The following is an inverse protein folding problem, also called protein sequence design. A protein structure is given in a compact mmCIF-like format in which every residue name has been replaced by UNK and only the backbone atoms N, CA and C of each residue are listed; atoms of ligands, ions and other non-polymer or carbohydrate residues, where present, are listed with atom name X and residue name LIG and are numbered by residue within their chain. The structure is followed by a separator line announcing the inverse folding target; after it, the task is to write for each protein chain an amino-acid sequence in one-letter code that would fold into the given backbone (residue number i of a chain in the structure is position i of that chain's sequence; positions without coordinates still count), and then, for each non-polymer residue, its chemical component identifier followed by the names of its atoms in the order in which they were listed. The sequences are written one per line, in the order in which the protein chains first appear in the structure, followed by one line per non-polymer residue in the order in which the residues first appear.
data_IF_818335388389
#
_entry.id   IF_818335388389
#
_cell.length_a   1.000
_cell.length_b   1.000
_cell.length_c   1.000
_cell.angle_alpha   90.00
_cell.angle_beta   90.00
_cell.angle_gamma   90.00
#
_symmetry.space_group_name_H-M   'P 1'
#
loop_
_entity.id
_entity.type
_entity.pdbx_description
1 polymer ?
#
# COMPACT_ATOMS: atom_id res chain seq x y z
N UNK A 1 -2.41 -6.70 12.11
CA UNK A 1 -1.31 -6.86 11.62
C UNK A 1 -0.23 -6.46 12.31
N UNK A 2 1.00 -6.86 12.09
CA UNK A 2 2.14 -5.90 12.92
C UNK A 2 2.95 -5.34 11.55
N UNK A 3 3.39 -3.97 11.81
CA UNK A 3 4.13 -3.34 10.78
C UNK A 3 5.53 -3.33 11.06
N UNK A 4 6.01 -2.84 9.79
CA UNK A 4 7.56 -3.88 9.82
C UNK A 4 8.13 -3.07 10.27
N UNK A 5 8.07 -1.26 10.21
CA UNK A 5 9.03 -0.67 10.94
C UNK A 5 9.06 -0.30 13.00
N UNK A 6 7.97 -1.43 13.26
CA UNK A 6 8.34 -2.02 14.49
C UNK A 6 8.49 -3.04 15.17
N UNK A 7 8.88 -4.11 14.15
CA UNK A 7 9.63 -5.17 13.93
C UNK A 7 11.55 -5.05 13.76
N UNK A 8 12.00 -6.03 14.61
CA UNK A 8 13.36 -6.34 14.15
C UNK A 8 13.37 -7.20 12.80
N UNK A 9 14.89 -6.66 12.21
CA UNK A 9 14.81 -7.68 10.63
C UNK A 9 14.57 -9.45 11.35
N UNK A 10 14.90 -10.40 12.03
CA UNK A 10 14.68 -11.46 12.69
C UNK A 10 13.33 -11.50 13.09
N UNK A 11 12.46 -11.04 13.44
CA UNK A 11 10.78 -11.06 13.72
C UNK A 11 9.98 -11.33 12.44
N UNK A 12 10.40 -9.83 11.40
CA UNK A 12 10.51 -10.16 10.25
C UNK A 12 10.31 -10.89 9.15
N UNK A 13 11.34 -11.81 9.13
CA UNK A 13 12.15 -12.61 8.53
C UNK A 13 10.78 -14.09 9.04
N UNK A 14 11.11 -14.12 10.43
CA UNK A 14 10.31 -15.65 10.50
C UNK A 14 9.16 -15.36 10.43
N UNK A 15 8.39 -14.21 10.59
CA UNK A 15 6.80 -13.85 10.30
C UNK A 15 6.57 -14.20 8.51
N UNK A 16 7.35 -13.64 7.92
CA UNK A 16 7.61 -13.92 6.15
C UNK A 16 7.59 -15.37 5.98
N UNK A 17 8.86 -16.07 6.67
CA UNK A 17 8.92 -17.41 6.39
C UNK A 17 7.84 -18.59 6.54
N UNK A 18 6.98 -18.03 7.68
CA UNK A 18 5.98 -18.71 8.49
C UNK A 18 4.98 -18.45 6.92
N UNK A 19 4.33 -17.15 7.02
CA UNK A 19 3.42 -16.63 6.01
C UNK A 19 3.40 -17.57 5.18
N UNK A 20 4.59 -17.33 4.21
CA UNK A 20 4.90 -17.85 3.20
C UNK A 20 4.47 -19.43 2.86
N UNK A 21 5.05 -20.05 3.83
CA UNK A 21 5.10 -21.51 4.12
C UNK A 21 3.46 -22.15 3.76
N UNK A 22 2.82 -21.20 4.75
CA UNK A 22 1.20 -21.27 5.00
C UNK A 22 0.49 -21.19 3.97
N UNK A 23 0.44 -20.28 3.10
CA UNK A 23 0.27 -19.66 2.52
C UNK A 23 0.23 -20.83 0.96
N UNK A 24 1.39 -21.16 0.59
CA UNK A 24 1.74 -22.00 -0.23
C UNK A 24 1.18 -23.25 0.00
N UNK A 25 1.34 -23.91 1.40
CA UNK A 25 0.79 -25.34 1.81
C UNK A 25 -0.65 -25.50 1.13
N UNK A 26 -1.30 -24.15 1.85
CA UNK A 26 -2.44 -24.01 1.36
C UNK A 26 -3.25 -24.24 -0.39
N UNK A 27 -2.70 -23.27 -0.86
CA UNK A 27 -2.80 -22.96 -2.17
C UNK A 27 -2.09 -24.10 -2.95
N UNK A 28 -1.00 -24.57 -2.88
CA UNK A 28 -0.24 -25.35 -3.75
C UNK A 28 0.31 -24.50 -5.11
N UNK A 29 0.50 -22.95 -4.77
CA UNK A 29 1.41 -22.42 -5.54
C UNK A 29 2.74 -21.64 -4.82
N UNK A 30 3.75 -20.88 -5.56
CA UNK A 30 4.56 -19.68 -5.00
C UNK A 30 3.92 -18.78 -4.57
N UNK A 31 4.00 -17.94 -3.56
CA UNK A 31 3.75 -16.64 -3.41
C UNK A 31 5.06 -15.97 -3.69
N UNK A 32 4.67 -15.44 -4.48
CA UNK A 32 5.19 -14.36 -5.41
C UNK A 32 5.21 -12.62 -5.00
N UNK A 33 4.26 -12.28 -4.35
CA UNK A 33 4.26 -11.19 -3.95
C UNK A 33 3.58 -10.71 -2.63
N UNK A 34 4.04 -9.32 -2.37
CA UNK A 34 4.31 -9.29 -1.00
C UNK A 34 3.58 -7.45 -1.12
N UNK A 35 2.80 -7.17 -0.11
CA UNK A 35 2.40 -5.69 0.59
C UNK A 35 1.99 -5.53 2.21
N UNK A 36 3.52 -4.65 2.73
CA UNK A 36 3.69 -4.40 4.17
C UNK A 36 2.09 -3.95 4.67
N UNK A 37 1.93 -4.02 5.36
CA UNK A 37 0.54 -3.61 6.48
C UNK A 37 1.10 -2.09 6.44
N UNK A 38 0.04 -1.16 6.29
CA UNK A 38 0.10 0.47 6.75
C UNK A 38 1.38 1.15 5.86
N UNK A 39 1.75 0.31 4.82
CA UNK A 39 3.16 0.59 3.48
C UNK A 39 4.57 1.03 4.81
N UNK A 40 4.37 0.10 5.71
CA UNK A 40 5.54 0.12 6.93
C UNK A 40 6.78 0.19 6.58
N UNK A 41 7.30 -0.27 5.17
CA UNK A 41 8.41 -0.62 4.80
C UNK A 41 9.24 0.75 4.28
N UNK A 42 10.16 1.51 4.38
CA UNK A 42 10.60 3.00 4.67
C UNK A 42 12.56 2.65 4.76
N UNK A 43 12.89 4.24 5.01
CA UNK A 43 14.32 3.86 4.97
C UNK A 43 14.72 2.97 5.73
N UNK A 44 14.55 3.18 7.27
CA UNK A 44 15.45 3.08 8.53
C UNK A 44 15.09 1.32 8.32
N UNK A 45 14.38 0.69 7.69
CA UNK A 45 14.06 -0.98 7.38
C UNK A 45 13.67 -1.56 6.19
N UNK A 46 14.57 -0.39 5.45
CA UNK A 46 14.90 -1.02 3.68
C UNK A 46 15.47 -2.62 3.78
N UNK A 47 16.06 -2.59 4.70
CA UNK A 47 16.39 -4.34 4.98
C UNK A 47 15.29 -5.67 4.29
N UNK A 48 14.35 -4.92 4.56
CA UNK A 48 12.81 -5.77 4.43
C UNK A 48 12.71 -6.44 2.83
N UNK A 49 13.15 -4.96 2.01
CA UNK A 49 13.49 -5.96 0.85
C UNK A 49 14.41 -7.35 0.11
N UNK A 50 15.37 -7.65 1.02
CA UNK A 50 16.34 -8.58 1.37
C UNK A 50 15.77 -10.02 1.87
N UNK A 51 14.91 -9.56 3.18
CA UNK A 51 14.14 -10.37 3.67
C UNK A 51 13.08 -11.48 2.56
N UNK A 52 12.63 -10.48 2.03
CA UNK A 52 10.98 -10.47 0.64
C UNK A 52 12.17 -11.48 -0.20
N UNK A 53 13.37 -11.06 -0.76
CA UNK A 53 13.78 -11.70 -2.01
C UNK A 53 14.20 -13.15 -1.28
N UNK A 54 14.52 -13.67 -0.09
CA UNK A 54 15.53 -14.50 0.42
C UNK A 54 13.82 -15.43 0.52
N UNK A 55 12.67 -15.16 0.81
CA UNK A 55 11.51 -15.75 0.91
C UNK A 55 10.67 -16.06 -0.57
N UNK A 56 11.50 -15.91 -1.96
CA UNK A 56 10.77 -16.02 -3.03
C UNK A 56 9.91 -15.02 -3.29
N UNK A 57 9.91 -13.88 -2.83
CA UNK A 57 8.97 -12.57 -3.54
C UNK A 57 9.45 -12.19 -4.40
N UNK A 58 8.83 -11.86 -5.69
CA UNK A 58 9.62 -11.37 -6.26
C UNK A 58 8.49 -10.03 -7.17
N UNK A 59 7.82 -9.76 -6.54
CA UNK A 59 7.61 -8.25 -6.48
C UNK A 59 7.04 -8.04 -5.84
N UNK A 60 7.30 -6.56 -5.20
CA UNK A 60 6.52 -6.03 -3.52
C UNK A 60 5.44 -4.78 -4.20
N UNK A 61 4.60 -4.52 -3.53
CA UNK A 61 3.55 -3.20 -3.28
C UNK A 61 3.52 -2.61 -2.62
N UNK A 62 4.64 -2.33 -1.34
CA UNK A 62 4.70 -1.64 -0.41
C UNK A 62 5.31 -0.22 -0.32
N UNK A 63 5.91 0.04 -0.95
CA UNK A 63 6.56 1.26 -1.61
C UNK A 63 5.38 2.55 -1.56
N UNK A 64 5.23 3.36 -0.40
CA UNK A 64 4.32 4.89 -0.50
C UNK A 64 5.64 6.02 -0.60
N UNK A 65 5.57 6.71 -2.00
CA UNK A 65 6.60 7.69 -1.87
C UNK A 65 6.18 9.05 -1.25
N UNK A 66 5.74 8.74 0.08
CA UNK A 66 5.40 10.18 0.41
C UNK A 66 5.39 9.78 2.28
N UNK A 67 5.35 11.12 2.71
CA UNK A 67 5.11 10.64 4.47
C UNK A 67 3.84 10.09 4.62
N UNK A 68 3.58 9.34 5.43
CA UNK A 68 2.35 9.05 6.26
C UNK A 68 2.43 9.03 7.91
N UNK A 69 1.10 8.69 8.83
CA UNK A 69 1.12 8.65 10.04
C UNK A 69 1.47 7.52 10.80
N UNK A 70 1.70 6.27 9.79
CA UNK A 70 2.01 4.93 10.10
C UNK A 70 3.18 4.51 9.02
N UNK A 71 3.61 4.82 8.40
CA UNK A 71 4.41 4.25 7.32
C UNK A 71 5.09 5.24 5.90
N UNK A 72 5.24 4.60 4.82
CA UNK A 72 5.27 5.39 3.42
C UNK A 72 7.21 5.69 3.44
N UNK A 73 7.75 5.75 2.40
CA UNK A 73 9.08 5.82 1.74
C UNK A 73 9.17 7.49 0.80
N UNK A 74 9.13 8.47 1.83
CA UNK A 74 9.62 9.64 0.96
C UNK A 74 10.45 10.35 0.30
N UNK A 75 12.01 9.04 0.79
CA UNK A 75 13.26 8.94 0.73
C UNK A 75 13.21 8.19 -1.18
N UNK A 76 12.05 7.78 -1.45
CA UNK A 76 11.60 6.57 -2.78
C UNK A 76 11.41 7.33 -3.94
N UNK A 77 12.74 7.84 -4.51
CA UNK A 77 12.56 8.49 -5.94
C UNK A 77 11.80 8.45 -7.12
N UNK A 78 11.21 7.19 -6.67
CA UNK A 78 9.98 6.58 -8.27
C UNK A 78 8.83 6.61 -7.79
N UNK A 79 7.86 7.08 -8.92
CA UNK A 79 6.56 6.79 -8.06
C UNK A 79 6.21 6.07 -9.48
N UNK A 80 6.70 5.60 -10.31
CA UNK A 80 6.38 4.05 -11.81
C UNK A 80 7.15 2.79 -10.67
N UNK A 81 6.67 1.79 -12.05
CA UNK A 81 7.36 0.43 -11.45
C UNK A 81 8.73 0.82 -11.22
N UNK A 82 9.62 -0.19 -10.75
CA UNK A 82 11.01 -0.12 -10.44
C UNK A 82 11.76 -1.09 -9.98
N UNK A 83 12.88 -1.11 -10.11
CA UNK A 83 14.02 -2.34 -9.93
C UNK A 83 14.37 -1.55 -8.25
N UNK A 84 14.20 -2.55 -7.62
CA UNK A 84 14.86 -2.20 -5.71
C UNK A 84 15.77 -2.86 -5.74
N UNK A 85 17.20 -2.53 -5.56
CA UNK A 85 18.15 -3.03 -5.45
C UNK A 85 18.57 -2.66 -3.90
N UNK A 86 18.88 -4.21 -3.10
CA UNK A 86 19.59 -3.95 -2.07
C UNK A 86 20.68 -5.28 -1.52
N UNK A 87 21.50 -4.40 -1.40
CA UNK A 87 22.67 -5.78 -1.54
C UNK A 87 22.80 -6.82 -3.03
N UNK A 88 23.04 -7.98 -2.86
CA UNK A 88 22.62 -8.96 -3.78
C UNK A 88 21.46 -9.17 -4.56
N UNK A 89 20.37 -8.41 -3.77
CA UNK A 89 18.81 -9.09 -3.99
C UNK A 89 18.30 -7.53 -5.02
N UNK A 90 17.65 -8.50 -5.80
CA UNK A 90 16.68 -7.38 -6.51
C UNK A 90 15.34 -7.46 -6.86
N UNK A 91 14.43 -6.76 -6.28
CA UNK A 91 12.95 -7.09 -6.25
C UNK A 91 12.62 -6.16 -7.19
N UNK A 92 11.41 -6.41 -7.82
CA UNK A 92 10.21 -5.55 -8.81
C UNK A 92 9.77 -4.80 -7.48
N UNK A 93 9.52 -3.54 -7.70
CA UNK A 93 8.46 -2.87 -6.68
C UNK A 93 7.33 -2.14 -7.81
N UNK A 94 5.68 -2.34 -7.42
CA UNK A 94 4.76 -1.60 -7.98
C UNK A 94 4.37 -0.69 -6.98
N UNK A 95 5.05 0.69 -7.13
CA UNK A 95 4.69 1.29 -5.42
C UNK A 95 3.42 2.31 -5.61
N UNK A 96 2.61 2.75 -4.71
CA UNK A 96 1.58 3.42 -4.68
C UNK A 96 2.07 4.73 -5.45
N UNK A 97 1.33 5.03 -6.47
CA UNK A 97 1.29 6.76 -7.50
C UNK A 97 1.02 8.03 -6.52
N UNK A 98 1.53 9.16 -6.07
CA UNK A 98 0.66 10.05 -5.60
C UNK A 98 0.68 10.73 -6.95
N UNK A 99 -0.49 11.12 -6.94
CA UNK A 99 -0.32 12.55 -8.13
C UNK A 99 0.13 13.52 -7.93
N UNK A 100 0.66 14.33 -8.58
CA UNK A 100 1.52 15.50 -8.75
C UNK A 100 0.09 16.64 -8.73
N UNK A 101 -0.26 17.49 -7.97
CA UNK A 101 -1.01 18.54 -7.85
C UNK A 101 -0.35 19.96 -7.54
N UNK A 102 -0.65 20.83 -7.94
CA UNK A 102 0.29 22.32 -7.29
C UNK A 102 1.57 21.75 -6.24
N UNK A 103 2.26 21.18 -6.95
CA UNK A 103 3.94 20.52 -6.66
C UNK A 103 3.87 19.57 -5.90
N UNK A 104 2.63 19.44 -4.66
CA UNK A 104 2.31 18.30 -3.73
C UNK A 104 1.99 16.66 -4.21
N UNK A 105 2.35 16.29 -3.76
CA UNK A 105 2.28 14.70 -3.71
C UNK A 105 1.32 14.20 -3.18
N UNK A 106 -0.30 14.29 -3.72
CA UNK A 106 -1.07 14.27 -3.18
C UNK A 106 -1.80 12.42 -3.84
N UNK A 107 -2.01 12.04 -2.36
CA UNK A 107 -2.74 10.20 -2.61
C UNK A 107 -3.89 10.47 -3.32
N UNK A 108 -4.34 9.45 -4.34
CA UNK A 108 -5.48 9.77 -4.57
C UNK A 108 -6.49 8.05 -5.16
N UNK A 109 -5.46 7.45 -5.14
CA UNK A 109 -5.83 6.07 -5.67
C UNK A 109 -6.42 5.01 -5.02
N UNK A 110 -6.51 4.94 -3.34
CA UNK A 110 -6.42 3.69 -2.19
C UNK A 110 -7.36 4.61 -1.06
N UNK A 111 -8.15 3.82 -0.35
CA UNK A 111 -8.42 3.87 1.38
C UNK A 111 -9.52 5.03 1.42
N UNK A 112 -8.81 5.93 2.40
CA UNK A 112 -10.04 7.29 2.47
C UNK A 112 -9.19 8.54 1.57
N UNK A 113 -8.56 8.11 0.35
CA UNK A 113 -8.34 9.35 0.19
C UNK A 113 -8.91 9.17 -1.42
N UNK A 114 -9.05 7.57 -1.49
CA UNK A 114 -10.00 7.54 -2.80
C UNK A 114 -11.66 8.13 -3.22
N UNK A 115 -12.26 8.21 -1.37
CA UNK A 115 -13.41 8.40 -1.38
C UNK A 115 -13.44 9.63 -1.09
N UNK A 116 -12.66 10.36 -0.88
CA UNK A 116 -12.92 11.86 -0.98
C UNK A 116 -12.59 12.66 -1.95
N UNK A 117 -11.61 11.73 -3.10
CA UNK A 117 -11.56 12.51 -4.12
C UNK A 117 -12.66 12.50 -5.34
N UNK A 118 -13.44 13.11 -6.07
CA UNK A 118 -14.34 13.36 -6.82
C UNK A 118 -13.92 12.58 -7.89
N UNK A 119 -15.44 11.87 -8.61
CA UNK A 119 -14.90 11.05 -9.83
C UNK A 119 -14.14 11.43 -10.77
N UNK A 120 -14.52 13.03 -11.19
CA UNK A 120 -14.52 13.52 -12.63
C UNK A 120 -12.73 13.48 -12.50
N UNK A 121 -12.18 13.81 -11.24
CA UNK A 121 -10.90 14.39 -10.53
C UNK A 121 -10.19 12.69 -10.63
N UNK A 122 -10.28 11.89 -10.92
CA UNK A 122 -10.09 10.31 -10.74
C UNK A 122 -9.87 10.46 -11.89
N UNK A 123 -10.91 10.33 -13.05
CA UNK A 123 -10.68 10.42 -14.37
C UNK A 123 -9.47 10.87 -14.66
N UNK A 124 -9.21 12.39 -14.64
CA UNK A 124 -8.68 12.98 -14.74
C UNK A 124 -7.05 12.92 -14.75
N UNK A 125 -6.70 12.14 -13.53
CA UNK A 125 -5.40 11.85 -12.64
C UNK A 125 -4.94 10.75 -13.57
N UNK A 126 -5.56 9.82 -13.87
CA UNK A 126 -5.76 8.30 -14.30
C UNK A 126 -5.16 8.45 -15.50
N UNK A 127 -6.22 9.62 -16.81
CA UNK A 127 -5.77 10.15 -18.01
C UNK A 127 -4.32 10.52 -17.91
N UNK A 128 -3.62 10.94 -17.28
CA UNK A 128 -2.27 11.99 -17.13
C UNK A 128 -1.32 10.96 -16.84
N UNK A 129 -1.63 9.49 -16.22
CA UNK A 129 -0.73 8.96 -15.80
C UNK A 129 -0.06 7.56 -16.49
N UNK A 130 0.61 6.89 -16.76
CA UNK A 130 1.15 5.78 -17.10
C UNK A 130 0.73 4.01 -16.34
N UNK A 131 1.26 4.32 -15.35
CA UNK A 131 0.45 3.88 -14.34
C UNK A 131 0.33 4.18 -12.97
N UNK A 132 -1.38 3.30 -12.20
CA UNK A 132 -1.89 4.09 -11.28
C UNK A 132 -1.86 2.32 -10.58
N UNK A 133 -1.67 2.59 -9.27
CA UNK A 133 -1.76 1.53 -8.32
C UNK A 133 -3.20 1.88 -7.36
N UNK A 134 -3.93 1.19 -7.70
CA UNK A 134 -5.59 0.56 -6.68
C UNK A 134 -5.36 0.14 -5.45
N UNK A 135 -5.76 0.63 -4.14
CA UNK A 135 -5.34 -0.44 -3.23
C UNK A 135 -7.02 -0.17 -2.08
N UNK A 136 -7.21 -0.67 -1.83
CA UNK A 136 -8.74 -1.10 -0.96
C UNK A 136 -8.94 -1.89 0.39
N UNK A 137 -9.19 -1.48 1.36
CA UNK A 137 -10.02 -2.87 2.23
C UNK A 137 -11.18 -2.48 2.11
N UNK A 138 -11.68 -3.56 2.92
CA UNK A 138 -13.32 -4.29 2.14
C UNK A 138 -14.07 -2.82 3.33
N UNK A 139 -13.80 -2.64 4.17
CA UNK A 139 -14.51 -1.13 4.92
C UNK A 139 -14.29 0.23 4.21
N UNK A 140 -13.51 0.56 3.17
CA UNK A 140 -13.40 1.78 2.30
C UNK A 140 -14.64 1.80 1.36
N UNK A 141 -14.79 0.65 1.44
CA UNK A 141 -16.02 0.37 -0.09
C UNK A 141 -17.34 0.35 0.42
N UNK A 142 -17.31 -0.71 1.95
CA UNK A 142 -18.77 -0.48 2.36
C UNK A 142 -19.47 0.89 3.16
N UNK A 143 -20.57 0.93 3.34
CA UNK A 143 -21.38 2.08 3.52
C UNK A 143 -21.42 2.22 5.04
N UNK A 144 -21.18 0.86 5.55
CA UNK A 144 -21.20 0.74 7.27
C UNK A 144 -20.31 1.73 7.85
N UNK A 145 -20.80 2.54 8.89
CA UNK A 145 -19.96 3.17 9.53
C UNK A 145 -18.99 2.25 10.50
N UNK A 146 -18.19 2.70 10.97
CA UNK A 146 -16.96 1.83 11.94
C UNK A 146 -17.29 2.12 13.66
N UNK A 147 -17.30 1.80 14.16
CA UNK A 147 -17.63 1.76 15.41
C UNK A 147 -16.82 2.88 15.86
N UNK A 148 -16.97 4.09 16.83
CA UNK A 148 -16.31 5.05 17.49
C UNK A 148 -15.60 4.00 18.60
N UNK A 149 -14.32 3.96 18.99
CA UNK A 149 -13.16 3.48 19.37
C UNK A 149 -13.50 3.67 21.16
N UNK A 150 -13.49 3.09 22.21
CA UNK A 150 -12.93 3.48 23.53
C UNK A 150 -11.79 3.97 23.48
N UNK A 151 -11.30 4.41 24.70
CA UNK A 151 -10.12 4.42 24.76
C UNK A 151 -9.29 3.72 24.56
N UNK A 152 -9.35 2.44 25.92
CA UNK A 152 -8.46 1.21 25.46
C UNK A 152 -8.25 0.83 24.10
N UNK A 153 -9.74 0.23 23.19
CA UNK A 153 -9.31 -0.12 22.16
C UNK A 153 -8.67 0.43 20.93
N UNK A 154 -8.81 2.12 21.55
CA UNK A 154 -7.52 2.70 20.51
C UNK A 154 -6.09 2.29 20.74
N UNK A 155 -5.79 2.48 22.01
CA UNK A 155 -4.55 2.40 22.46
C UNK A 155 -3.71 0.85 21.87
N UNK A 156 -5.03 0.05 22.62
CA UNK A 156 -4.63 -1.03 22.30
C UNK A 156 -4.09 -1.40 20.56
N UNK A 157 -4.89 -0.86 19.58
CA UNK A 157 -4.67 -1.13 18.35
C UNK A 157 -3.87 -0.22 17.49
N UNK A 158 -3.88 1.21 18.05
CA UNK A 158 -3.06 1.94 17.16
C UNK A 158 -1.51 2.36 18.14
N UNK A 159 -1.41 1.69 19.17
CA UNK A 159 -0.25 2.07 20.17
C UNK A 159 0.05 3.47 20.03
N UNK A 160 -1.09 4.65 20.35
CA UNK A 160 -0.92 5.91 20.37
C UNK A 160 -2.00 6.40 21.58
N UNK A 161 -1.29 7.39 21.73
CA UNK A 161 -2.70 7.83 23.05
C UNK A 161 -4.43 7.99 22.49
N UNK A 162 -4.97 7.40 23.53
CA UNK A 162 -5.84 6.96 22.76
C UNK A 162 -6.93 8.74 23.85
N UNK A 163 -6.52 9.82 23.06
CA UNK A 163 -7.32 11.05 23.95
C UNK A 163 -8.63 11.17 22.96
N UNK A 164 -9.53 12.00 23.38
CA UNK A 164 -10.88 12.52 22.59
C UNK A 164 -10.76 12.84 21.19
N UNK A 165 -9.76 13.77 21.34
CA UNK A 165 -8.81 14.87 19.84
C UNK A 165 -8.82 13.35 18.37
N UNK A 166 -7.91 12.42 19.15
CA UNK A 166 -7.48 11.64 18.56
C UNK A 166 -7.95 10.42 17.71
N UNK A 167 -8.95 10.14 18.75
CA UNK A 167 -10.63 9.08 18.60
C UNK A 167 -11.58 9.90 17.55
N UNK A 168 -11.34 11.27 17.50
CA UNK A 168 -12.15 11.96 17.10
C UNK A 168 -11.90 11.81 15.25
N UNK A 169 -10.40 12.38 15.32
CA UNK A 169 -9.80 12.26 14.04
C UNK A 169 -9.82 10.85 13.32
N UNK A 170 -9.48 9.93 13.85
CA UNK A 170 -9.44 8.47 13.48
C UNK A 170 -10.52 7.73 12.74
N UNK A 171 -11.70 8.60 13.60
CA UNK A 171 -13.31 7.80 13.76
C UNK A 171 -13.91 8.53 12.28
N UNK A 172 -13.72 9.71 12.38
CA UNK A 172 -13.82 10.59 10.70
C UNK A 172 -12.61 10.50 9.62
N UNK A 173 -11.88 10.55 9.31
CA UNK A 173 -10.81 9.50 8.50
C UNK A 173 -11.54 8.18 8.22
N UNK A 174 -12.24 7.13 9.11
CA UNK A 174 -12.53 6.30 8.50
C UNK A 174 -13.83 6.06 8.03
N UNK A 175 -14.58 7.24 8.41
CA UNK A 175 -15.96 6.97 7.85
C UNK A 175 -16.23 8.14 6.75
N UNK A 176 -15.83 9.04 6.55
CA UNK A 176 -15.96 10.44 5.83
C UNK A 176 -16.27 9.51 4.00
N UNK A 177 -16.75 9.81 3.54
CA UNK A 177 -16.51 9.42 1.86
C UNK A 177 -17.29 7.79 1.88
N UNK A 178 -17.59 7.14 2.55
CA UNK A 178 -18.05 6.07 2.53
C UNK A 178 -19.08 5.85 1.33
N UNK A 179 -19.88 6.75 1.61
CA UNK A 179 -21.38 6.92 1.14
C UNK A 179 -21.14 7.20 -0.40
N UNK A 180 -20.92 6.04 -1.58
CA UNK A 180 -20.87 6.42 -3.16
C UNK A 180 -19.24 5.96 -3.52
N UNK A 181 -18.72 5.49 -2.60
CA UNK A 181 -17.16 4.43 -2.70
C UNK A 181 -17.44 3.53 -3.52
N UNK A 182 -18.18 2.61 -3.62
CA UNK A 182 -18.38 1.34 -4.18
C UNK A 182 -19.32 1.83 -5.29
N UNK A 183 -20.15 2.82 -5.86
CA UNK A 183 -20.28 2.84 -7.14
C UNK A 183 -19.54 3.79 -7.85
N UNK A 184 -18.77 4.79 -6.99
CA UNK A 184 -17.65 5.60 -7.64
C UNK A 184 -16.54 3.94 -8.41
N UNK A 185 -15.90 2.96 -7.26
CA UNK A 185 -15.42 1.90 -8.50
C UNK A 185 -15.59 1.53 -9.14
N UNK A 186 -17.17 1.15 -9.25
CA UNK A 186 -18.39 0.18 -10.39
C UNK A 186 -17.60 1.12 -11.45
N UNK A 187 -18.37 2.34 -11.30
CA UNK A 187 -18.24 3.77 -12.53
C UNK A 187 -16.48 3.59 -13.26
N UNK A 188 -15.41 3.31 -12.32
CA UNK A 188 -14.23 3.25 -13.06
C UNK A 188 -13.51 1.80 -13.86
N UNK A 189 -14.20 1.15 -12.87
CA UNK A 189 -14.20 -0.32 -13.56
C UNK A 189 -14.90 -0.62 -14.76
N UNK A 190 -15.82 0.32 -14.93
CA UNK A 190 -16.42 0.28 -16.21
C UNK A 190 -15.88 0.81 -17.33
N UNK A 191 -15.17 1.86 -17.36
CA UNK A 191 -14.34 2.67 -17.97
C UNK A 191 -12.90 2.85 -18.22
N UNK A 192 -11.89 2.15 -17.63
CA UNK A 192 -10.98 1.46 -17.70
C UNK A 192 -10.67 -0.45 -17.33
N UNK A 193 -9.36 -0.66 -17.91
CA UNK A 193 -9.30 -2.17 -18.08
C UNK A 193 -8.40 -2.24 -16.63
N UNK A 194 -8.46 -2.92 -15.34
CA UNK A 194 -7.80 -3.25 -14.66
C UNK A 194 -7.12 -4.49 -14.60
N UNK A 195 -5.54 -4.88 -13.62
CA UNK A 195 -5.09 -6.29 -13.78
C UNK A 195 -4.79 -6.15 -12.39
N UNK A 196 -4.51 -7.71 -11.65
CA UNK A 196 -4.13 -7.79 -10.51
C UNK A 196 -2.35 -7.60 -10.70
N UNK A 197 -2.06 -7.32 -9.26
CA UNK A 197 -0.44 -7.38 -9.19
C UNK A 197 0.72 -7.73 -9.92
N UNK A 198 -0.30 -9.30 -10.04
CA UNK A 198 0.53 -10.30 -10.58
C UNK A 198 1.11 -10.08 -12.12
N UNK A 199 -0.52 -10.07 -13.13
CA UNK A 199 -0.33 -9.12 -14.07
C UNK A 199 0.39 -8.42 -14.58
N UNK A 200 -0.12 -7.43 -13.66
CA UNK A 200 0.61 -5.99 -13.83
C UNK A 200 2.09 -6.08 -14.04
N UNK A 201 3.03 -7.03 -13.13
CA UNK A 201 4.44 -7.76 -13.44
C UNK A 201 4.91 -7.88 -14.27
N UNK A 202 3.88 -8.83 -14.59
CA UNK A 202 4.19 -9.77 -16.13
C UNK A 202 4.55 -9.27 -16.98
N UNK A 203 3.47 -8.11 -17.30
CA UNK A 203 2.96 -6.79 -18.01
C UNK A 203 3.92 -5.93 -18.67
N UNK A 204 4.74 -5.52 -17.30
CA UNK A 204 5.65 -4.44 -17.62
C UNK A 204 7.20 -5.26 -18.17
N UNK A 205 7.92 -4.13 -19.24
CA UNK A 205 9.05 -4.17 -19.21
C UNK A 205 10.22 -4.02 -18.53
N UNK A 206 10.86 -4.68 -17.78
CA UNK A 206 11.31 -4.24 -15.94
C UNK A 206 13.24 -3.99 -16.86
N UNK A 207 13.52 -4.16 -18.09
CA UNK A 207 15.06 -3.47 -18.61
C UNK A 207 15.06 -2.12 -19.11
N UNK A 208 13.24 -1.73 -18.60
CA UNK A 208 12.71 -0.09 -19.27
C UNK A 208 12.50 0.67 -18.18
N UNK A 209 12.77 0.15 -16.52
CA UNK A 209 12.40 0.49 -15.21
C UNK A 209 13.80 1.34 -14.74
N UNK A 210 13.49 2.16 -13.82
CA UNK A 210 14.37 2.91 -13.18
C UNK A 210 14.89 1.79 -11.96
N UNK A 211 16.21 1.73 -11.86
CA UNK A 211 17.07 1.20 -10.67
C UNK A 211 17.15 2.11 -9.40
N UNK A 212 16.64 1.69 -8.81
CA UNK A 212 16.61 2.48 -7.07
C UNK A 212 17.34 1.75 -6.04
N UNK A 213 18.79 2.03 -6.18
CA UNK A 213 19.82 1.61 -5.02
C UNK A 213 19.45 1.71 -3.76
N UNK A 214 19.27 0.85 -2.59
CA UNK A 214 19.04 1.09 -1.16
C UNK A 214 20.27 1.12 -0.26
#
# INVERSE_FOLDING_TARGET
HLWINKMTRQEFTEDTRIAVQEIENLIGKKVKSFRAPAFSIGKDNDWAFEVLAENGIEYDCSVFPASRDLGGFPQFTSTIPSLVKKNDYTIKELPVCPAKLMGKAVPFSGGGYFRLVPLWLHKELISRMDYVMFYFHINDLIEQSSKFMTKQEFEEYYKEPGTLKNRIIRYVKTNIGKGGALNKLDTLLGNYSFCNAQQAAESIDWSKQPLIEL
#
